data_IF_353106061526
#
_entry.id   IF_353106061526
#
_cell.length_a   1.000
_cell.length_b   1.000
_cell.length_c   1.000
_cell.angle_alpha   90.00
_cell.angle_beta   90.00
_cell.angle_gamma   90.00
#
_symmetry.space_group_name_H-M   'P 1'
#
loop_
_entity.id
_entity.type
_entity.pdbx_description
1 polymer ?
#
# COMPACT_ATOMS: atom_id res chain seq x y z
N UNK A 1 7.19 14.38 -7.21
CA UNK A 1 6.77 13.02 -6.87
C UNK A 1 6.80 12.08 -6.28
N UNK A 2 8.34 10.98 -7.36
CA UNK A 2 8.87 10.75 -6.84
C UNK A 2 10.08 9.99 -5.52
N UNK A 3 10.27 11.24 -5.32
CA UNK A 3 10.86 11.41 -4.20
C UNK A 3 10.31 11.09 -2.99
N UNK A 4 8.93 12.10 -2.90
CA UNK A 4 8.18 11.50 -1.87
C UNK A 4 7.84 10.75 -1.45
N UNK A 5 7.62 9.69 -2.45
CA UNK A 5 6.80 7.96 -2.31
C UNK A 5 8.29 7.41 -1.94
N UNK A 6 9.11 7.49 -2.27
CA UNK A 6 11.04 6.76 -2.17
C UNK A 6 11.10 7.45 -0.28
N UNK A 7 10.90 8.84 0.12
CA UNK A 7 10.69 9.48 1.57
C UNK A 7 10.52 8.28 2.55
N UNK A 8 8.86 7.72 2.26
CA UNK A 8 8.38 7.24 2.51
C UNK A 8 8.19 5.47 2.73
N UNK A 9 8.74 5.04 1.71
CA UNK A 9 8.73 3.36 1.67
C UNK A 9 10.07 3.05 1.94
N UNK A 10 11.28 3.91 1.93
CA UNK A 10 12.52 3.60 2.26
C UNK A 10 12.91 3.26 3.22
N UNK A 11 12.47 3.67 4.57
CA UNK A 11 12.54 3.12 5.78
C UNK A 11 11.85 1.79 6.00
N UNK A 12 10.74 0.83 5.17
CA UNK A 12 10.66 -0.11 5.22
C UNK A 12 11.63 -1.30 4.95
N UNK A 13 12.92 -0.38 3.94
CA UNK A 13 14.04 -1.72 4.00
C UNK A 13 14.87 -1.82 5.26
N UNK A 14 14.60 -1.31 5.69
CA UNK A 14 15.65 -1.36 7.14
C UNK A 14 14.83 -1.73 8.24
N UNK A 15 13.97 -0.62 8.42
CA UNK A 15 13.14 -0.68 10.00
C UNK A 15 12.25 -1.81 10.16
N UNK A 16 11.48 -2.38 8.68
CA UNK A 16 10.85 -3.26 9.15
C UNK A 16 11.54 -4.76 9.78
N UNK A 17 12.69 -5.04 9.14
CA UNK A 17 13.49 -6.60 9.62
C UNK A 17 13.48 -6.44 11.53
N UNK A 18 14.00 -4.67 11.93
CA UNK A 18 14.23 -3.94 12.79
C UNK A 18 13.10 -4.76 13.99
N UNK A 19 12.14 -4.29 13.30
CA UNK A 19 10.69 -4.25 13.98
C UNK A 19 10.22 -5.74 13.82
N UNK A 20 10.55 -6.04 13.19
CA UNK A 20 10.06 -8.22 13.51
C UNK A 20 10.75 -8.79 14.56
N UNK A 21 11.92 -8.69 14.81
CA UNK A 21 12.68 -8.81 15.84
C UNK A 21 11.74 -8.29 17.15
N UNK A 22 11.77 -7.09 17.54
CA UNK A 22 11.61 -5.89 18.64
C UNK A 22 10.13 -6.67 19.25
N UNK A 23 9.18 -6.81 18.25
CA UNK A 23 8.08 -7.35 17.92
C UNK A 23 7.80 -8.91 18.49
N UNK A 24 8.96 -9.46 18.79
CA UNK A 24 8.96 -11.13 19.42
C UNK A 24 9.46 -10.76 20.82
N UNK A 25 10.42 -9.73 21.07
CA UNK A 25 11.04 -9.76 22.43
C UNK A 25 10.19 -9.15 23.16
N UNK A 26 9.50 -7.50 23.00
CA UNK A 26 8.49 -7.03 23.76
C UNK A 26 7.31 -7.45 23.30
N UNK A 27 6.13 -7.09 24.65
CA UNK A 27 5.01 -6.90 24.44
C UNK A 27 4.29 -5.74 22.96
N UNK A 28 3.55 -6.57 22.58
CA UNK A 28 3.70 -5.81 21.42
C UNK A 28 2.30 -4.31 21.37
N UNK A 29 1.60 -4.74 22.49
CA UNK A 29 0.74 -3.46 22.41
C UNK A 29 1.75 -2.28 23.64
N UNK A 30 3.27 -2.31 24.04
CA UNK A 30 3.55 -1.59 24.62
C UNK A 30 4.56 -1.32 23.52
N UNK A 31 4.92 -1.80 22.57
CA UNK A 31 5.70 -1.35 21.15
C UNK A 31 4.80 -0.44 20.39
N UNK A 32 3.78 -0.55 20.22
CA UNK A 32 2.93 -0.13 19.27
C UNK A 32 2.37 1.42 20.18
N UNK A 33 2.10 1.34 21.22
CA UNK A 33 1.77 2.69 22.28
C UNK A 33 3.29 3.45 22.42
N UNK A 34 4.72 3.16 22.32
CA UNK A 34 6.05 3.99 21.87
C UNK A 34 5.71 4.15 20.47
N UNK A 35 5.57 3.41 19.49
CA UNK A 35 5.72 3.78 18.11
C UNK A 35 4.53 5.08 18.02
N UNK A 36 3.72 5.50 18.32
CA UNK A 36 2.65 6.12 18.07
C UNK A 36 2.66 7.39 19.22
N UNK A 37 3.57 6.89 19.82
CA UNK A 37 4.08 8.46 20.63
C UNK A 37 5.22 9.31 20.21
N UNK A 38 6.04 8.32 19.35
CA UNK A 38 6.91 8.92 18.32
C UNK A 38 6.21 9.56 17.03
N UNK A 39 5.07 8.73 16.74
CA UNK A 39 4.67 9.32 15.00
C UNK A 39 3.85 10.62 15.91
N UNK A 40 3.48 11.21 17.37
CA UNK A 40 3.15 12.12 17.94
C UNK A 40 4.52 13.39 18.05
N UNK A 41 5.68 12.85 18.15
CA UNK A 41 6.68 13.94 17.77
C UNK A 41 7.17 13.98 15.92
N UNK A 42 6.61 13.17 15.30
CA UNK A 42 6.65 13.56 13.65
C UNK A 42 5.59 14.58 13.39
N UNK A 43 4.30 14.37 13.90
CA UNK A 43 3.46 15.54 14.11
C UNK A 43 3.76 16.56 14.58
N UNK A 44 4.45 16.96 15.40
CA UNK A 44 5.29 18.44 16.02
C UNK A 44 6.09 18.80 14.88
N UNK A 45 6.92 17.36 14.25
CA UNK A 45 8.18 18.28 13.21
C UNK A 45 7.14 18.72 12.13
N UNK A 46 6.13 17.95 11.75
CA UNK A 46 5.01 18.60 10.34
C UNK A 46 4.54 19.65 10.45
N UNK A 47 4.18 20.21 11.72
CA UNK A 47 3.37 21.42 11.98
C UNK A 47 4.06 22.67 11.83
N UNK A 48 5.75 22.26 12.52
CA UNK A 48 6.56 23.15 12.41
C UNK A 48 6.65 23.22 11.50
N UNK A 49 7.54 22.31 10.67
CA UNK A 49 7.22 22.87 8.85
C UNK A 49 6.65 23.65 8.69
N UNK A 50 5.07 23.17 8.58
CA UNK A 50 4.06 24.22 7.98
C UNK A 50 3.76 25.49 8.41
N UNK A 51 4.37 25.71 9.87
CA UNK A 51 4.63 27.37 10.34
C UNK A 51 5.77 27.69 9.91
N UNK A 52 6.57 27.39 9.60
CA UNK A 52 8.16 27.46 9.14
C UNK A 52 8.22 28.62 7.62
N UNK A 53 9.09 29.82 7.68
CA UNK A 53 9.65 30.07 6.14
C UNK A 53 10.59 29.58 5.92
N UNK A 54 10.44 30.10 4.43
CA UNK A 54 11.94 29.91 3.53
C UNK A 54 12.50 28.12 3.25
N UNK A 55 13.30 27.95 3.27
CA UNK A 55 14.23 26.73 2.91
C UNK A 55 14.16 25.75 3.98
N UNK A 56 13.89 26.27 5.23
CA UNK A 56 13.54 25.27 6.07
C UNK A 56 12.46 24.50 6.21
N UNK A 57 11.16 25.16 5.61
CA UNK A 57 9.82 24.36 5.05
C UNK A 57 10.45 23.03 4.43
N UNK A 58 10.77 22.82 3.37
CA UNK A 58 11.03 21.52 2.32
C UNK A 58 11.61 20.80 3.72
N UNK A 59 12.92 21.13 3.83
CA UNK A 59 13.59 19.85 5.11
C UNK A 59 13.03 19.43 6.40
N UNK A 60 11.79 20.20 6.63
CA UNK A 60 10.87 19.80 8.20
C UNK A 60 9.94 18.81 7.60
N UNK A 61 9.40 19.12 6.54
CA UNK A 61 8.60 18.27 5.86
C UNK A 61 8.76 17.42 5.41
N UNK A 62 9.87 17.02 4.77
CA UNK A 62 10.68 15.82 4.61
C UNK A 62 10.79 14.86 5.56
N UNK A 63 11.74 15.62 6.64
CA UNK A 63 12.81 15.07 8.15
C UNK A 63 10.97 13.80 8.71
N UNK A 64 9.50 15.50 8.82
CA UNK A 64 8.52 14.83 9.33
C UNK A 64 8.01 13.40 8.15
N UNK A 65 8.19 13.81 6.83
CA UNK A 65 7.99 12.79 6.22
C UNK A 65 8.87 10.98 6.46
N UNK A 66 9.80 11.38 6.39
CA UNK A 66 10.94 10.42 6.60
C UNK A 66 10.65 9.96 8.27
N UNK A 67 10.45 10.54 9.36
CA UNK A 67 9.68 10.29 10.38
C UNK A 67 8.61 9.18 10.52
N UNK A 68 7.38 9.38 9.65
CA UNK A 68 6.07 8.83 9.61
C UNK A 68 6.64 7.59 9.04
N UNK A 69 7.27 7.28 7.82
CA UNK A 69 7.68 6.18 6.99
C UNK A 69 8.14 5.18 8.52
N UNK A 70 9.72 5.75 9.11
CA UNK A 70 9.90 4.83 9.97
C UNK A 70 8.85 4.45 10.90
N UNK A 71 8.24 5.16 11.60
CA UNK A 71 6.90 4.73 12.14
C UNK A 71 6.20 3.77 11.86
N UNK A 72 5.80 3.89 10.21
CA UNK A 72 5.11 2.81 8.99
C UNK A 72 6.01 1.82 9.37
N UNK A 73 7.32 1.90 9.06
CA UNK A 73 8.17 0.02 8.66
C UNK A 73 7.86 -0.34 10.28
N UNK A 74 8.10 0.37 11.51
CA UNK A 74 8.07 0.11 12.87
C UNK A 74 6.74 -0.84 13.22
N UNK A 75 5.73 0.23 12.77
CA UNK A 75 4.49 -0.82 13.20
C UNK A 75 4.17 -1.58 12.07
N UNK A 76 4.37 -2.01 11.14
CA UNK A 76 4.07 -2.38 10.47
C UNK A 76 3.73 -4.38 10.71
N UNK A 77 5.08 -4.84 10.96
CA UNK A 77 4.69 -5.97 11.79
C UNK A 77 4.32 -6.05 13.10
N UNK A 78 4.20 -5.12 13.69
CA UNK A 78 3.43 -5.19 15.21
C UNK A 78 2.17 -5.10 15.26
N UNK A 79 1.43 -4.78 14.07
CA UNK A 79 -0.42 -4.30 13.85
C UNK A 79 -0.52 -5.84 13.53
N UNK A 80 0.17 -6.41 12.24
CA UNK A 80 -0.61 -7.61 11.62
C UNK A 80 0.31 -8.86 12.59
N UNK A 81 0.94 -8.85 13.54
CA UNK A 81 1.51 -9.64 14.17
C UNK A 81 0.30 -9.82 15.33
N UNK A 82 -0.76 -8.68 15.79
CA UNK A 82 -1.66 -8.51 17.00
C UNK A 82 -2.83 -8.94 16.50
N UNK A 83 -2.76 -9.38 15.34
CA UNK A 83 -4.16 -10.08 15.22
C UNK A 83 -3.96 -11.55 15.44
N UNK A 84 -3.61 -12.46 14.94
CA UNK A 84 -3.52 -13.77 15.73
C UNK A 84 -3.10 -13.87 17.22
N UNK A 85 -2.83 -13.16 17.67
CA UNK A 85 -3.04 -12.42 19.03
C UNK A 85 -4.54 -13.04 19.77
N UNK A 86 -5.16 -12.04 18.88
CA UNK A 86 -6.48 -11.54 19.93
C UNK A 86 -7.44 -11.91 18.79
N UNK A 87 -7.32 -12.68 17.64
CA UNK A 87 -8.58 -13.32 16.97
C UNK A 87 -7.79 -14.72 16.67
N UNK A 88 -9.20 -15.30 16.59
CA UNK A 88 -9.18 -16.50 15.71
C UNK A 88 -9.19 -16.61 14.30
N UNK A 89 -8.09 -17.63 14.30
CA UNK A 89 -7.79 -17.87 12.55
C UNK A 89 -8.98 -17.36 11.49
N UNK A 90 -10.59 -17.70 11.13
CA UNK A 90 -11.33 -17.62 10.63
C UNK A 90 -11.92 -16.17 10.87
N UNK A 91 -11.29 -15.47 11.87
CA UNK A 91 -11.74 -13.85 11.98
C UNK A 91 -10.47 -13.05 11.39
N UNK A 92 -9.65 -13.77 11.10
CA UNK A 92 -8.06 -12.90 10.03
C UNK A 92 -8.41 -12.00 8.68
N UNK A 93 -9.19 -13.43 8.17
CA UNK A 93 -9.48 -12.07 6.39
C UNK A 93 -10.47 -11.22 6.64
N UNK A 94 -11.71 -11.21 7.72
CA UNK A 94 -12.08 -9.98 8.09
C UNK A 94 -11.33 -9.00 8.32
N UNK A 95 -10.35 -9.29 9.58
CA UNK A 95 -9.79 -8.57 10.22
C UNK A 95 -8.59 -7.80 9.05
N UNK A 96 -7.87 -8.54 8.20
CA UNK A 96 -7.53 -8.05 7.59
C UNK A 96 -8.02 -7.22 6.18
N UNK A 97 -9.27 -7.34 5.83
CA UNK A 97 -10.08 -6.51 5.09
C UNK A 97 -10.68 -5.21 5.84
N UNK A 98 -10.83 -5.41 7.16
CA UNK A 98 -10.92 -3.89 7.76
C UNK A 98 -9.96 -2.94 7.84
N UNK A 99 -8.57 -3.23 8.20
CA UNK A 99 -6.95 -2.77 8.46
C UNK A 99 -7.23 -2.06 6.65
N UNK A 100 -7.23 -2.80 5.67
CA UNK A 100 -7.04 -2.10 4.36
C UNK A 100 -7.68 -1.55 3.83
N UNK A 101 -9.32 -1.71 4.10
CA UNK A 101 -10.43 -0.62 3.58
C UNK A 101 -10.20 0.58 4.40
N UNK A 102 -9.95 0.69 5.79
CA UNK A 102 -9.34 1.81 6.34
C UNK A 102 -8.21 2.39 6.47
N UNK A 103 -7.25 1.40 5.75
CA UNK A 103 -5.93 2.21 5.70
C UNK A 103 -5.99 2.76 3.81
N UNK A 104 -6.56 2.60 2.91
CA UNK A 104 -7.49 2.99 1.57
C UNK A 104 -7.87 4.76 2.21
N UNK A 105 -9.01 4.14 2.47
CA UNK A 105 -9.68 5.35 3.16
C UNK A 105 -9.22 6.31 3.55
N UNK A 106 -8.10 5.98 4.31
CA UNK A 106 -7.21 7.10 5.22
C UNK A 106 -6.16 7.82 4.14
N UNK A 107 -5.83 6.95 3.43
CA UNK A 107 -4.80 7.25 2.15
C UNK A 107 -5.68 8.12 1.59
N UNK A 108 -6.74 7.99 0.90
CA UNK A 108 -7.83 8.94 -0.08
C UNK A 108 -8.17 10.43 0.74
N UNK A 109 -8.75 9.96 1.60
CA UNK A 109 -9.27 11.21 2.47
C UNK A 109 -8.02 11.85 2.87
N UNK A 110 -6.70 11.70 3.43
CA UNK A 110 -5.13 12.24 3.32
C UNK A 110 -4.72 13.01 2.27
N UNK A 111 -4.90 12.39 1.08
CA UNK A 111 -4.38 12.66 0.00
C UNK A 111 -5.61 13.86 -1.05
N UNK A 112 -6.79 14.09 -0.41
CA UNK A 112 -7.71 15.08 -0.74
C UNK A 112 -7.82 15.94 0.12
N UNK A 113 -7.33 16.12 1.35
CA UNK A 113 -7.35 16.80 2.23
C UNK A 113 -6.13 17.51 2.19
N UNK A 114 -4.84 16.85 1.44
CA UNK A 114 -3.64 17.59 1.05
C UNK A 114 -3.71 18.40 -0.04
N UNK A 115 -4.32 17.49 -1.42
CA UNK A 115 -4.64 18.46 -2.28
C UNK A 115 -5.41 19.88 -2.10
N UNK A 116 -6.46 19.72 -1.53
CA UNK A 116 -7.56 20.79 -1.48
C UNK A 116 -6.96 22.14 -0.78
N UNK A 117 -6.10 21.40 0.46
CA UNK A 117 -4.89 22.74 1.01
C UNK A 117 -3.99 23.00 0.79
N UNK A 118 -3.45 22.40 -0.19
CA UNK A 118 -1.81 22.47 -0.77
C UNK A 118 -2.25 24.10 -1.45
N UNK A 119 -3.47 24.04 -2.22
CA UNK A 119 -3.40 25.16 -3.38
C UNK A 119 -3.49 26.64 -2.55
N UNK A 120 -4.31 26.35 -1.68
CA UNK A 120 -4.47 27.50 -0.46
C UNK A 120 -3.00 27.68 -0.11
N UNK A 121 -2.29 27.09 0.54
CA UNK A 121 -1.06 26.99 1.14
C UNK A 121 0.06 27.97 0.45
N UNK A 122 -0.06 27.47 -1.06
CA UNK A 122 0.62 28.23 -1.90
C UNK A 122 0.25 29.62 -1.88
N UNK A 123 -0.50 30.10 -2.17
CA UNK A 123 -1.33 31.74 -2.02
C UNK A 123 -0.87 32.32 -0.95
N UNK A 124 -0.61 31.70 0.03
CA UNK A 124 0.19 32.56 0.93
C UNK A 124 -0.47 33.83 1.94
N UNK A 125 -1.62 34.10 1.19
CA UNK A 125 -2.64 35.34 1.67
C UNK A 125 -3.48 34.71 2.92
N UNK A 126 -3.79 33.37 4.03
CA UNK A 126 -4.37 33.16 4.93
C UNK A 126 -3.84 32.17 5.11
N UNK A 127 -3.36 32.14 6.55
CA UNK A 127 -3.07 31.25 7.73
C UNK A 127 -3.87 29.92 7.69
N UNK A 128 -5.26 30.38 7.42
CA UNK A 128 -6.41 29.65 8.02
C UNK A 128 -5.69 28.28 7.34
N UNK A 129 -6.20 27.87 6.32
CA UNK A 129 -5.73 26.60 5.84
C UNK A 129 -4.70 26.04 6.15
N UNK A 130 -3.66 26.26 6.44
CA UNK A 130 -2.33 25.71 7.59
C UNK A 130 -2.39 25.44 8.62
N UNK A 131 -3.10 26.43 9.44
CA UNK A 131 -4.14 25.85 10.70
C UNK A 131 -4.91 24.88 10.79
N UNK A 132 -5.79 24.69 10.00
CA UNK A 132 -6.89 23.64 9.80
C UNK A 132 -6.17 22.29 9.47
N UNK A 133 -4.89 22.23 8.40
CA UNK A 133 -3.85 21.17 8.30
C UNK A 133 -3.24 20.57 9.51
N UNK A 134 -2.44 21.62 10.21
CA UNK A 134 -1.69 21.11 11.36
C UNK A 134 -2.97 20.45 12.47
N UNK A 135 -4.26 21.31 12.72
CA UNK A 135 -4.90 20.67 13.51
C UNK A 135 -5.54 19.35 12.83
N UNK A 136 -5.72 18.90 11.86
CA UNK A 136 -5.85 17.73 11.53
C UNK A 136 -5.17 16.55 11.91
N UNK A 137 -3.40 17.26 11.31
CA UNK A 137 -2.75 15.83 11.45
C UNK A 137 -2.68 15.58 13.10
N UNK A 138 -2.13 16.76 13.91
CA UNK A 138 -2.31 16.59 15.56
C UNK A 138 -3.87 15.29 16.03
N UNK A 139 -4.75 15.90 15.79
CA UNK A 139 -6.15 15.15 15.87
C UNK A 139 -6.13 14.22 15.58
N UNK A 140 -5.35 13.42 14.19
CA UNK A 140 -5.46 12.27 13.78
C UNK A 140 -3.92 11.63 14.71
N UNK A 141 -3.13 12.02 14.98
CA UNK A 141 -1.76 11.67 15.94
C UNK A 141 -2.51 11.35 17.08
N UNK A 142 -3.22 12.38 17.58
CA UNK A 142 -3.96 11.99 19.06
C UNK A 142 -4.87 10.80 19.04
N UNK A 143 -5.68 10.58 18.20
CA UNK A 143 -6.80 9.53 17.67
C UNK A 143 -5.84 7.86 17.60
N UNK A 144 -4.32 8.06 17.29
CA UNK A 144 -4.41 6.81 17.00
C UNK A 144 -3.55 6.14 17.85
N UNK A 145 -3.28 7.53 18.65
CA UNK A 145 -2.27 7.45 20.33
C UNK A 145 -3.47 6.27 20.99
N UNK A 146 -4.08 7.43 21.04
CA UNK A 146 -5.55 6.59 22.29
C UNK A 146 -5.87 5.51 21.79
N UNK A 147 -6.54 5.31 20.70
CA UNK A 147 -6.15 3.79 19.97
C UNK A 147 -4.84 3.21 20.21
N UNK A 148 -4.13 3.19 19.95
CA UNK A 148 -2.85 2.48 20.45
C UNK A 148 -3.00 2.13 22.12
N UNK A 149 -4.05 2.92 22.95
CA UNK A 149 -3.65 2.73 24.37
C UNK A 149 -4.31 1.93 24.97
N UNK A 150 -5.56 1.27 23.93
CA UNK A 150 -6.94 0.96 24.27
C UNK A 150 -6.00 -0.93 23.67
N UNK A 151 -5.16 -0.65 22.69
CA UNK A 151 -4.61 -2.67 22.25
C UNK A 151 -4.90 -3.76 23.71
N UNK A 152 -5.28 -4.51 23.84
CA UNK A 152 -5.18 -5.26 25.00
C UNK A 152 -3.45 -5.92 25.19
N UNK A 153 -3.44 -6.21 26.47
CA UNK A 153 -1.46 -6.69 26.42
C UNK A 153 -1.51 -8.00 25.58
N UNK A 154 -0.14 -8.31 25.04
CA UNK A 154 0.16 -8.82 23.90
C UNK A 154 1.21 -9.34 24.21
N UNK A 155 1.77 -10.48 25.21
CA UNK A 155 3.02 -10.62 25.68
C UNK A 155 3.72 -11.67 24.74
N UNK A 156 4.89 -11.08 24.36
CA UNK A 156 5.81 -11.92 23.62
C UNK A 156 5.57 -13.58 23.64
N UNK A 157 5.71 -14.37 22.38
CA UNK A 157 5.52 -15.96 22.92
C UNK A 157 7.17 -16.48 22.76
N UNK A 158 7.96 -16.85 23.36
CA UNK A 158 9.44 -17.24 23.01
C UNK A 158 9.59 -18.05 22.02
N UNK A 159 10.24 -17.54 20.67
CA UNK A 159 10.80 -18.94 19.88
C UNK A 159 11.57 -19.26 20.71
N UNK A 160 11.95 -20.62 20.16
CA UNK A 160 13.38 -21.40 20.58
C UNK A 160 14.67 -21.34 19.80
N UNK A 161 14.57 -20.16 18.81
CA UNK A 161 16.00 -19.69 17.81
C UNK A 161 16.11 -17.92 18.71
N UNK A 162 17.37 -18.25 19.28
CA UNK A 162 18.19 -17.34 19.83
C UNK A 162 18.71 -15.85 18.48
N UNK A 163 18.37 -16.62 17.00
CA UNK A 163 18.96 -16.46 16.21
C UNK A 163 18.16 -14.54 15.35
N UNK A 164 18.69 -13.78 15.35
CA UNK A 164 18.25 -12.38 15.02
C UNK A 164 18.06 -12.22 13.72
N UNK A 165 18.55 -13.46 12.57
CA UNK A 165 17.95 -12.89 11.42
C UNK A 165 16.93 -13.01 10.76
N UNK A 166 16.20 -12.78 9.59
CA UNK A 166 14.72 -12.92 8.81
C UNK A 166 14.44 -14.51 9.01
N UNK A 167 13.68 -15.10 9.46
CA UNK A 167 13.64 -16.86 8.73
C UNK A 167 13.94 -17.07 6.89
N UNK A 168 15.22 -17.63 6.79
CA UNK A 168 15.47 -18.23 5.36
C UNK A 168 14.73 -18.50 4.77
N UNK A 169 15.30 -18.59 3.42
CA UNK A 169 14.44 -19.44 2.05
C UNK A 169 14.55 -21.11 2.18
N UNK A 170 15.28 -21.52 3.08
CA UNK A 170 15.51 -23.14 3.11
C UNK A 170 14.33 -23.30 3.71
N UNK A 171 13.43 -24.20 3.32
CA UNK A 171 12.45 -25.07 3.69
C UNK A 171 11.14 -24.49 4.09
N UNK A 172 11.27 -23.43 3.36
CA UNK A 172 10.12 -22.57 3.25
C UNK A 172 8.55 -23.05 3.00
N UNK A 173 7.74 -22.57 3.73
CA UNK A 173 6.39 -23.17 4.05
C UNK A 173 5.95 -23.14 2.57
N UNK A 174 4.91 -23.71 2.01
CA UNK A 174 4.27 -23.36 0.90
C UNK A 174 2.98 -22.29 0.47
N UNK A 175 2.28 -22.29 2.17
CA UNK A 175 1.64 -20.77 2.07
C UNK A 175 2.23 -19.78 2.15
N UNK A 176 3.64 -19.90 3.06
CA UNK A 176 4.50 -18.56 3.52
C UNK A 176 4.92 -18.16 2.09
N UNK A 177 5.52 -18.62 1.03
CA UNK A 177 6.15 -18.35 0.55
C UNK A 177 4.41 -17.63 -0.94
N UNK A 178 3.20 -18.48 -1.52
CA UNK A 178 2.59 -18.14 -1.67
C UNK A 178 2.11 -16.43 -1.19
N UNK A 179 2.16 -16.45 0.10
CA UNK A 179 2.10 -15.17 0.65
C UNK A 179 2.51 -14.46 0.36
N UNK A 180 3.84 -14.63 0.66
CA UNK A 180 5.25 -13.07 -0.05
C UNK A 180 5.39 -13.19 -1.64
N UNK A 181 4.83 -13.96 -2.10
CA UNK A 181 4.69 -13.63 -3.59
C UNK A 181 3.01 -12.43 -4.27
N UNK A 182 2.09 -12.89 -3.46
CA UNK A 182 1.09 -12.88 -3.65
C UNK A 182 1.12 -10.82 -3.05
N UNK A 183 1.09 -11.18 -1.78
CA UNK A 183 1.31 -9.48 -1.38
C UNK A 183 2.81 -9.05 -1.84
N UNK A 184 3.24 -8.68 -2.56
CA UNK A 184 4.37 -8.35 -2.84
C UNK A 184 4.50 -8.49 -4.16
N UNK A 185 3.44 -9.06 -4.86
CA UNK A 185 2.83 -8.47 -6.33
C UNK A 185 1.78 -7.50 -5.85
N UNK A 186 0.51 -7.50 -5.32
CA UNK A 186 0.00 -6.43 -4.97
C UNK A 186 0.46 -5.04 -4.71
N UNK A 187 1.61 -5.10 -3.44
CA UNK A 187 2.25 -3.93 -3.41
C UNK A 187 2.91 -3.47 -4.40
N UNK A 188 3.86 -3.90 -5.05
CA UNK A 188 4.38 -3.56 -6.09
C UNK A 188 2.92 -3.04 -7.44
N UNK A 189 2.70 -3.94 -7.59
CA UNK A 189 1.43 -3.16 -8.95
C UNK A 189 0.63 -2.23 -8.59
N UNK A 190 0.20 -2.35 -7.38
CA UNK A 190 -0.62 -1.05 -6.84
C UNK A 190 0.25 0.18 -6.98
N UNK A 191 1.48 0.10 -6.36
CA UNK A 191 2.52 1.41 -6.20
C UNK A 191 2.79 1.68 -8.02
N UNK A 192 3.23 0.62 -8.87
CA UNK A 192 3.29 1.44 -10.11
C UNK A 192 1.62 2.01 -10.96
N UNK A 193 0.82 1.28 -10.42
CA UNK A 193 -0.61 1.42 -10.81
C UNK A 193 -0.82 3.15 -10.10
N UNK A 194 -0.49 3.66 -9.02
CA UNK A 194 -0.29 4.83 -8.39
C UNK A 194 0.45 5.82 -9.24
N UNK A 195 1.89 5.51 -9.50
CA UNK A 195 2.70 6.12 -10.20
C UNK A 195 2.22 6.18 -11.52
N UNK A 196 2.10 5.70 -12.28
CA UNK A 196 1.52 5.82 -13.73
C UNK A 196 0.03 6.32 -14.08
N UNK A 197 -0.70 6.20 -13.40
CA UNK A 197 -2.27 6.55 -13.91
C UNK A 197 -2.40 8.13 -14.13
N UNK A 198 -2.00 9.26 -12.95
CA UNK A 198 -1.53 10.49 -13.49
C UNK A 198 -1.18 10.83 -14.88
N UNK A 199 0.29 10.13 -14.83
CA UNK A 199 0.65 10.53 -15.94
C UNK A 199 -0.33 9.97 -17.31
N UNK A 200 -0.30 9.04 -17.55
CA UNK A 200 -1.15 8.31 -18.36
C UNK A 200 -2.22 9.64 -18.50
N UNK A 201 -2.91 10.05 -17.64
CA UNK A 201 -3.77 11.17 -17.51
C UNK A 201 -3.82 12.21 -18.49
N UNK A 202 -1.99 12.71 -17.90
CA UNK A 202 -1.77 13.87 -18.41
C UNK A 202 -1.01 13.86 -19.73
N UNK A 203 -0.22 12.48 -20.08
CA UNK A 203 0.41 12.70 -21.00
C UNK A 203 -0.61 11.91 -22.58
N UNK A 204 -1.08 11.42 -22.02
CA UNK A 204 -1.89 10.33 -23.08
C UNK A 204 -3.39 10.84 -23.13
N UNK A 205 -3.75 10.64 -21.86
CA UNK A 205 -5.71 11.47 -21.85
C UNK A 205 -5.65 13.03 -22.48
N UNK A 206 -4.53 13.68 -22.04
CA UNK A 206 -4.53 15.43 -21.95
C UNK A 206 -5.43 15.73 -21.26
N UNK A 207 -5.33 15.47 -19.91
CA UNK A 207 -6.02 15.61 -18.87
C UNK A 207 -5.38 16.66 -17.77
N UNK A 208 -6.00 17.32 -16.83
CA UNK A 208 -5.45 18.69 -16.31
C UNK A 208 -5.14 17.84 -14.52
N UNK A 209 -4.74 18.33 -13.79
CA UNK A 209 -4.50 17.94 -12.48
C UNK A 209 -5.97 17.36 -11.98
N UNK A 210 -6.86 17.71 -12.06
CA UNK A 210 -8.20 17.14 -11.52
C UNK A 210 -8.60 16.29 -11.41
N UNK A 211 -8.33 15.67 -12.66
CA UNK A 211 -8.71 14.79 -13.60
C UNK A 211 -7.85 13.62 -13.43
N UNK A 212 -6.55 14.24 -13.40
CA UNK A 212 -5.04 12.80 -12.58
C UNK A 212 -5.95 12.50 -11.42
N UNK A 213 -6.06 13.60 -10.69
CA UNK A 213 -6.91 13.62 -8.69
C UNK A 213 -7.97 12.33 -9.02
N UNK A 214 -9.27 12.30 -10.36
CA UNK A 214 -10.13 12.05 -10.17
C UNK A 214 -9.99 10.24 -10.23
N UNK A 215 -8.79 9.85 -10.90
CA UNK A 215 -8.59 8.68 -11.34
C UNK A 215 -7.65 7.95 -10.28
N UNK A 216 -6.90 8.84 -9.93
CA UNK A 216 -6.21 8.11 -8.45
C UNK A 216 -7.42 7.90 -7.10
N UNK A 217 -8.42 8.82 -7.16
CA UNK A 217 -9.38 8.36 -5.96
C UNK A 217 -10.37 7.53 -6.66
N UNK A 218 -10.36 7.23 -7.87
CA UNK A 218 -11.65 5.89 -8.46
C UNK A 218 -10.69 4.94 -7.97
N UNK A 219 -9.16 5.04 -8.25
CA UNK A 219 -8.71 3.53 -7.86
C UNK A 219 -8.32 3.65 -7.01
N UNK A 220 -8.01 4.30 -5.71
CA UNK A 220 -8.21 4.05 -4.40
C UNK A 220 -9.60 3.61 -3.52
N UNK A 221 -10.40 4.14 -4.26
CA UNK A 221 -11.72 3.99 -3.44
C UNK A 221 -11.95 2.42 -3.85
N UNK A 222 -11.67 1.38 -5.16
CA UNK A 222 -11.89 0.07 -5.14
C UNK A 222 -11.43 -0.50 -4.59
N UNK A 223 -10.78 -0.68 -3.66
CA UNK A 223 -9.71 -1.32 -2.38
C UNK A 223 -10.65 -2.32 -1.36
N UNK A 224 -11.79 -0.93 -0.91
CA UNK A 224 -12.35 -1.74 0.22
C UNK A 224 -13.62 -2.57 -0.62
N UNK A 225 -14.51 -2.54 -1.57
CA UNK A 225 -15.41 -3.21 -2.08
C UNK A 225 -14.30 -4.67 -2.46
N UNK A 226 -12.93 -4.99 -2.96
CA UNK A 226 -12.16 -5.60 -3.14
C UNK A 226 -11.75 -6.91 -1.82
N UNK A 227 -11.37 -5.99 -0.86
CA UNK A 227 -10.95 -6.04 0.80
C UNK A 227 -12.71 -6.92 1.28
N UNK A 228 -13.51 -6.78 0.81
CA UNK A 228 -15.09 -7.22 1.38
C UNK A 228 -14.94 -8.06 1.04
N UNK A 229 -15.13 -7.93 -0.37
CA UNK A 229 -15.37 -9.28 -1.43
C UNK A 229 -14.35 -10.24 -0.87
N UNK A 230 -13.33 -10.41 -0.89
CA UNK A 230 -11.89 -11.20 -0.12
C UNK A 230 -12.19 -12.20 0.88
N UNK A 231 -12.98 -10.69 1.69
CA UNK A 231 -13.11 -11.59 2.89
C UNK A 231 -14.43 -12.68 2.99
N UNK A 232 -15.47 -12.04 2.20
CA UNK A 232 -16.66 -12.80 2.01
C UNK A 232 -16.24 -14.26 1.59
N UNK A 233 -15.55 -14.33 0.25
CA UNK A 233 -15.25 -15.56 0.03
C UNK A 233 -14.58 -16.61 0.57
N UNK A 234 -13.29 -15.96 1.59
CA UNK A 234 -12.77 -16.94 2.42
C UNK A 234 -13.85 -17.46 3.42
N UNK A 235 -14.84 -17.40 3.22
CA UNK A 235 -15.99 -17.77 4.50
C UNK A 235 -15.62 -18.26 5.71
N UNK A 236 -14.45 -17.76 6.43
CA UNK A 236 -13.82 -18.35 7.59
C UNK A 236 -12.73 -19.58 7.07
N UNK A 237 -12.31 -19.48 6.04
CA UNK A 237 -11.87 -20.53 5.84
C UNK A 237 -10.66 -19.57 5.24
N UNK A 238 -8.76 -20.13 5.22
CA UNK A 238 -7.84 -19.32 4.54
C UNK A 238 -7.32 -20.00 3.26
N UNK A 239 -7.48 -19.16 2.39
CA UNK A 239 -7.66 -19.64 0.66
C UNK A 239 -7.20 -18.74 -0.17
N UNK A 240 -5.85 -19.16 -1.08
CA UNK A 240 -5.12 -18.70 -1.71
C UNK A 240 -5.64 -17.82 -3.49
N UNK A 241 -7.23 -18.82 -2.98
CA UNK A 241 -8.43 -18.40 -4.79
C UNK A 241 -8.16 -17.17 -4.77
N UNK A 242 -9.05 -16.46 -3.67
CA UNK A 242 -9.10 -14.80 -4.22
C UNK A 242 -7.83 -14.11 -4.92
N UNK A 243 -7.20 -14.33 -4.36
CA UNK A 243 -5.58 -13.91 -4.45
C UNK A 243 -4.93 -14.07 -5.66
N UNK A 244 -5.06 -15.18 -6.53
CA UNK A 244 -5.15 -15.71 -7.61
C UNK A 244 -6.16 -15.23 -8.65
N UNK A 245 -7.40 -15.22 -8.25
CA UNK A 245 -8.17 -14.57 -9.34
C UNK A 245 -8.21 -12.79 -9.31
N UNK A 246 -7.68 -12.14 -8.22
CA UNK A 246 -7.15 -11.10 -8.35
C UNK A 246 -6.02 -10.36 -8.92
N UNK A 247 -4.87 -11.64 -8.72
CA UNK A 247 -4.35 -10.95 -10.10
C UNK A 247 -4.16 -11.59 -10.89
N UNK A 248 -5.09 -12.32 -11.51
CA UNK A 248 -5.56 -12.81 -13.04
C UNK A 248 -6.35 -10.88 -13.71
N UNK A 249 -7.47 -10.88 -12.05
CA UNK A 249 -8.29 -9.86 -12.68
C UNK A 249 -7.63 -8.07 -13.00
N UNK A 250 -6.27 -8.14 -11.91
CA UNK A 250 -5.98 -6.69 -11.68
C UNK A 250 -4.85 -6.60 -13.19
N UNK A 251 -4.27 -7.59 -13.80
CA UNK A 251 -3.67 -8.07 -14.93
C UNK A 251 -4.83 -7.85 -16.27
N UNK A 252 -5.88 -8.13 -16.52
CA UNK A 252 -6.32 -8.13 -17.51
C UNK A 252 -7.56 -6.27 -17.18
N UNK A 253 -7.82 -5.70 -16.88
CA UNK A 253 -8.36 -4.49 -16.45
C UNK A 253 -6.38 -3.72 -16.34
N UNK A 254 -5.59 -4.00 -16.22
CA UNK A 254 -4.23 -3.15 -16.45
C UNK A 254 -4.18 -3.61 -18.40
N UNK A 255 -4.37 -4.22 -18.98
CA UNK A 255 -4.53 -4.29 -20.40
C UNK A 255 -5.09 -3.93 -21.27
N UNK A 256 -6.90 -3.98 -20.20
CA UNK A 256 -7.83 -3.59 -21.06
C UNK A 256 -7.57 -1.86 -21.13
N UNK A 257 -7.08 -1.02 -19.99
CA UNK A 257 -6.55 0.28 -19.91
C UNK A 257 -5.73 0.29 -21.17
N UNK A 258 -4.83 -0.58 -20.64
CA UNK A 258 -3.29 -0.55 -21.61
C UNK A 258 -4.46 -0.01 -23.47
N UNK A 259 -5.06 -1.28 -23.69
CA UNK A 259 -5.46 -1.36 -25.46
C UNK A 259 -6.51 0.01 -25.18
N UNK A 260 -7.59 0.48 -24.65
CA UNK A 260 -8.38 1.31 -24.49
C UNK A 260 -7.33 3.24 -25.26
N UNK A 261 -6.36 3.09 -24.19
CA UNK A 261 -5.44 4.37 -23.87
C UNK A 261 -4.87 3.91 -25.57
N UNK A 262 -4.00 2.63 -25.88
CA UNK A 262 -3.12 2.93 -27.14
C UNK A 262 -4.01 3.17 -28.63
N UNK A 263 -5.10 3.85 -28.79
CA UNK A 263 -6.12 4.54 -28.99
C UNK A 263 -6.26 5.68 -29.46
N UNK A 264 -5.75 6.48 -28.12
CA UNK A 264 -5.98 7.58 -27.85
C UNK A 264 -4.68 8.04 -27.85
N UNK A 265 -4.48 9.23 -28.44
CA UNK A 265 -3.15 10.11 -28.18
C UNK A 265 -3.84 11.62 -27.46
N UNK A 266 -3.13 12.67 -26.99
CA UNK A 266 -3.60 13.82 -26.27
C UNK A 266 -3.49 14.41 -27.30
N UNK A 267 -4.89 15.09 -27.39
CA UNK A 267 -5.53 16.84 -28.03
C UNK A 267 -4.44 17.33 -28.12
N UNK A 268 -3.89 17.89 -29.64
CA UNK A 268 -3.61 19.35 -29.64
C UNK A 268 -4.05 20.90 -29.10
N UNK A 269 -4.47 21.07 -28.21
CA UNK A 269 -4.83 22.04 -27.16
C UNK A 269 -4.87 21.74 -25.78
N UNK A 270 -5.23 22.67 -24.87
CA UNK A 270 -5.10 22.96 -23.61
C UNK A 270 -5.77 21.72 -22.91
N UNK A 271 -5.37 21.48 -21.47
CA UNK A 271 -5.57 20.37 -20.87
C UNK A 271 -6.86 20.58 -21.06
N UNK A 272 -7.62 19.00 -20.39
CA UNK A 272 -9.38 18.61 -20.24
C UNK A 272 -9.36 18.64 -19.08
N UNK A 273 -9.93 18.84 -18.43
CA UNK A 273 -10.57 18.61 -16.69
C UNK A 273 -11.66 17.50 -16.98
N UNK A 274 -12.09 17.08 -15.51
CA UNK A 274 -12.41 15.46 -15.77
C UNK A 274 -13.80 15.56 -16.41
N UNK A 275 -14.41 16.55 -16.24
CA UNK A 275 -15.75 16.56 -17.32
C UNK A 275 -15.55 16.32 -18.84
N UNK A 276 -14.92 17.42 -19.23
CA UNK A 276 -14.10 17.18 -20.55
C UNK A 276 -14.12 15.78 -21.17
N UNK A 277 -12.83 15.32 -20.37
CA UNK A 277 -12.37 13.75 -20.34
C UNK A 277 -13.87 12.79 -20.38
N UNK A 278 -14.78 12.66 -19.45
CA UNK A 278 -15.68 12.37 -19.55
C UNK A 278 -16.67 12.37 -20.29
N UNK A 279 -16.70 13.79 -21.14
CA UNK A 279 -17.56 13.79 -22.06
C UNK A 279 -16.72 13.16 -23.40
N UNK A 280 -15.17 12.82 -23.89
CA UNK A 280 -14.76 12.38 -24.73
C UNK A 280 -14.51 10.82 -24.99
N UNK A 281 -15.46 10.29 -24.05
CA UNK A 281 -15.65 8.96 -23.95
C UNK A 281 -14.13 7.94 -22.76
N UNK A 282 -13.54 8.68 -22.17
CA UNK A 282 -12.68 7.80 -21.27
C UNK A 282 -13.23 7.63 -20.21
N UNK A 283 -14.76 7.31 -19.88
CA UNK A 283 -15.45 6.73 -18.98
C UNK A 283 -14.73 5.15 -18.67
N UNK A 284 -14.82 4.58 -19.70
CA UNK A 284 -14.84 3.34 -19.13
C UNK A 284 -13.58 2.95 -18.62
N UNK A 285 -12.32 3.89 -19.19
CA UNK A 285 -10.67 3.57 -18.08
C UNK A 285 -10.68 4.00 -16.67
N UNK A 286 -11.77 4.96 -16.12
CA UNK A 286 -12.16 5.22 -14.76
C UNK A 286 -12.48 3.83 -14.67
N UNK A 287 -13.41 3.38 -14.95
CA UNK A 287 -13.98 1.51 -14.49
C UNK A 287 -13.07 1.09 -14.78
N UNK A 288 -11.86 0.99 -15.65
CA UNK A 288 -10.80 0.21 -15.17
C UNK A 288 -9.83 0.39 -14.31
N UNK A 289 -9.80 1.61 -13.78
CA UNK A 289 -9.20 1.77 -12.29
C UNK A 289 -9.74 1.69 -11.01
N UNK A 290 -11.03 1.84 -11.29
CA UNK A 290 -11.69 1.09 -10.40
C UNK A 290 -11.56 -0.72 -9.79
N UNK A 291 -11.76 -1.05 -11.38
CA UNK A 291 -11.26 -2.77 -11.24
C UNK A 291 -10.31 -3.15 -11.32
N UNK A 292 -9.07 -2.51 -11.21
CA UNK A 292 -7.38 -3.01 -11.03
C UNK A 292 -7.58 -2.84 -9.33
N UNK A 293 -8.02 -1.68 -8.73
CA UNK A 293 -8.35 -1.88 -7.50
C UNK A 293 -9.46 -2.68 -6.19
N UNK A 294 -10.47 -2.68 -7.33
CA UNK A 294 -10.84 -3.99 -6.46
C UNK A 294 -10.29 -5.36 -6.62
N UNK A 295 -9.78 -5.65 -8.01
CA UNK A 295 -8.77 -6.68 -7.47
C UNK A 295 -7.61 -7.14 -7.00
N UNK A 296 -7.12 -5.60 -6.75
CA UNK A 296 -6.00 -5.63 -5.88
C UNK A 296 -6.38 -5.67 -4.33
N UNK A 297 -7.85 -5.51 -4.01
CA UNK A 297 -7.80 -5.44 -2.91
C UNK A 297 -8.47 -7.48 -2.65
N UNK A 298 -8.46 -7.88 -3.79
CA UNK A 298 -8.76 -9.58 -3.41
C UNK A 298 -7.28 -9.93 -3.29
N UNK A 299 -6.28 -9.42 -3.47
CA UNK A 299 -5.06 -10.00 -3.30
C UNK A 299 -4.44 -9.76 -1.95
N UNK A 300 -4.55 -8.65 -1.33
CA UNK A 300 -4.07 -8.05 0.00
C UNK A 300 -5.10 -8.83 0.86
N UNK A 301 -5.62 -8.87 1.02
CA UNK A 301 -6.46 -9.58 2.28
C UNK A 301 -5.90 -11.10 2.36
N UNK A 302 -6.23 -12.14 1.65
CA UNK A 302 -5.52 -13.65 1.31
C UNK A 302 -4.23 -13.67 1.75
N UNK A 303 -3.53 -12.74 1.32
CA UNK A 303 -2.24 -12.83 1.57
C UNK A 303 -1.53 -12.44 2.69
N UNK A 304 -2.37 -11.29 3.48
CA UNK A 304 -2.34 -11.10 4.68
C UNK A 304 -2.46 -12.51 5.71
N UNK A 305 -3.58 -12.91 5.56
CA UNK A 305 -4.09 -14.05 5.83
C UNK A 305 -3.42 -15.13 6.62
N UNK A 306 -2.99 -15.69 5.12
CA UNK A 306 -2.26 -17.03 5.27
C UNK A 306 -1.17 -16.91 5.60
N UNK A 307 -0.33 -15.20 5.25
CA UNK A 307 1.11 -15.09 6.03
C UNK A 307 0.81 -15.62 7.73
N UNK A 308 -0.31 -14.89 8.30
CA UNK A 308 -0.29 -14.71 9.87
C UNK A 308 -0.72 -15.84 10.29
N UNK A 309 -1.31 -16.82 9.57
CA UNK A 309 -2.03 -18.16 9.90
C UNK A 309 -1.14 -19.32 9.50
N UNK A 310 -0.54 -19.34 8.84
CA UNK A 310 1.03 -20.09 8.65
C UNK A 310 2.16 -20.12 8.97
N UNK A 311 2.31 -18.39 9.67
CA UNK A 311 4.09 -18.41 10.02
C UNK A 311 3.63 -19.24 11.76
N UNK A 312 5.01 -19.82 12.02
CA UNK A 312 4.86 -20.39 13.70
C UNK A 312 4.65 -19.36 14.67
N UNK A 313 3.88 -19.90 15.96
CA UNK A 313 4.19 -18.73 16.95
C UNK A 313 5.37 -18.37 17.55
N UNK A 314 5.27 -17.37 17.16
CA UNK A 314 7.11 -16.51 17.49
C UNK A 314 7.91 -16.51 16.34
N UNK A 315 7.23 -16.10 15.65
CA UNK A 315 8.28 -16.15 14.44
C UNK A 315 6.93 -14.98 12.93
N UNK A 316 5.94 -14.79 13.62
CA UNK A 316 4.95 -14.01 12.93
C UNK A 316 5.11 -12.74 12.66
N UNK A 317 5.90 -11.90 13.39
CA UNK A 317 6.06 -10.30 13.64
C UNK A 317 7.41 -10.64 12.29
N UNK A 318 8.44 -11.65 12.20
CA UNK A 318 9.30 -11.43 11.55
C UNK A 318 9.42 -11.81 10.06
N UNK A 319 8.21 -12.42 9.95
CA UNK A 319 7.76 -13.25 8.43
C UNK A 319 7.08 -12.05 7.96
N UNK A 320 6.32 -11.12 8.54
CA UNK A 320 5.50 -9.94 8.31
C UNK A 320 6.48 -9.19 7.98
N UNK A 321 7.18 -9.11 8.57
CA UNK A 321 8.67 -8.08 8.41
C UNK A 321 9.27 -8.33 6.95
N UNK A 322 9.12 -9.16 6.46
CA UNK A 322 10.24 -9.96 5.81
C UNK A 322 9.18 -9.54 4.26
N UNK A 323 7.88 -9.84 4.40
CA UNK A 323 7.08 -9.35 3.40
C UNK A 323 7.04 -7.92 3.32
N UNK A 324 6.88 -7.55 3.91
CA UNK A 324 7.01 -5.78 4.04
C UNK A 324 8.61 -4.94 3.20
N UNK A 325 9.43 -5.63 4.06
CA UNK A 325 11.06 -5.59 3.39
C UNK A 325 10.78 -6.21 1.56
N UNK A 326 10.31 -7.01 1.41
CA UNK A 326 10.46 -7.62 0.01
C UNK A 326 9.53 -6.72 -0.87
N UNK A 327 8.35 -6.34 -0.23
CA UNK A 327 7.18 -5.39 -0.88
C UNK A 327 7.81 -4.19 -1.39
N UNK A 328 8.54 -3.39 -0.53
CA UNK A 328 9.61 -2.39 -0.13
C UNK A 328 10.56 -1.59 -1.46
N UNK A 329 11.23 -3.32 -1.43
CA UNK A 329 12.33 -3.55 -2.40
C UNK A 329 11.53 -3.65 -3.90
N UNK A 330 10.89 -4.67 -4.27
CA UNK A 330 10.16 -4.57 -5.12
C UNK A 330 9.30 -3.41 -5.77
N UNK A 331 8.44 -2.53 -4.56
CA UNK A 331 8.16 -0.91 -5.04
C UNK A 331 9.33 0.32 -6.02
N UNK A 332 10.38 0.12 -5.09
CA UNK A 332 11.43 0.55 -5.47
C UNK A 332 11.94 0.59 -6.76
N UNK A 333 12.44 -1.07 -6.57
CA UNK A 333 13.04 -1.69 -8.04
C UNK A 333 12.34 -1.08 -9.18
N UNK A 334 10.60 -1.61 -9.14
CA UNK A 334 9.89 -1.24 -9.92
C UNK A 334 9.58 0.17 -10.22
N UNK A 335 9.93 1.07 -9.64
CA UNK A 335 9.49 2.70 -9.86
C UNK A 335 10.97 3.20 -10.55
N UNK A 336 12.07 2.81 -10.15
CA UNK A 336 13.47 2.94 -10.68
C UNK A 336 13.20 2.43 -12.15
N UNK A 337 12.73 1.36 -12.65
CA UNK A 337 12.61 0.26 -13.86
C UNK A 337 11.85 1.83 -14.79
N UNK A 338 10.30 2.00 -14.02
CA UNK A 338 9.61 2.73 -14.61
C UNK A 338 10.15 4.18 -14.94
N UNK A 339 11.10 4.72 -14.12
CA UNK A 339 11.01 5.75 -14.50
C UNK A 339 12.45 6.01 -15.53
N UNK A 340 12.78 4.71 -15.41
CA UNK A 340 14.35 4.56 -16.62
C UNK A 340 13.83 4.60 -18.12
N UNK A 341 12.35 3.64 -17.96
CA UNK A 341 11.90 3.38 -19.52
C UNK A 341 11.31 4.79 -20.18
N UNK A 342 10.55 5.52 -18.91
CA UNK A 342 10.34 6.52 -19.10
C UNK A 342 11.32 7.94 -19.50
N UNK A 343 12.28 7.76 -18.96
CA UNK A 343 13.43 8.93 -19.45
C UNK A 343 13.69 8.19 -21.01
N UNK A 344 14.29 6.76 -21.49
CA UNK A 344 14.35 6.44 -22.32
C UNK A 344 13.06 6.59 -23.51
N UNK A 345 11.62 7.29 -22.70
CA UNK A 345 10.69 7.74 -24.15
C UNK A 345 9.41 7.05 -24.19
N UNK A 346 9.53 5.53 -23.24
CA UNK A 346 8.48 4.98 -23.42
C UNK A 346 7.42 5.43 -22.55
N UNK A 347 5.97 5.40 -23.36
CA UNK A 347 5.12 6.44 -22.92
C UNK A 347 4.07 5.42 -21.55
N UNK A 348 3.11 5.91 -20.96
CA UNK A 348 2.78 5.10 -19.83
C UNK A 348 1.88 3.89 -19.97
N UNK A 349 1.16 4.13 -21.16
CA UNK A 349 0.50 3.23 -21.94
C UNK A 349 0.90 1.62 -22.30
N UNK A 350 1.94 1.41 -22.92
CA UNK A 350 2.90 -0.19 -22.70
C UNK A 350 3.37 -0.44 -21.64
N UNK A 351 3.65 0.65 -20.63
CA UNK A 351 4.25 -0.05 -19.49
C UNK A 351 2.80 -0.39 -18.46
N UNK A 352 1.48 0.17 -18.43
CA UNK A 352 0.65 -0.72 -18.04
C UNK A 352 0.27 -2.03 -18.40
N UNK A 353 0.30 -1.98 -20.08
CA UNK A 353 -0.05 -3.75 -20.72
C UNK A 353 1.33 -4.32 -20.56
N UNK A 354 2.75 -4.34 -20.11
CA UNK A 354 3.57 -5.11 -19.73
C UNK A 354 3.84 -5.48 -18.11
N UNK A 355 2.93 -4.61 -17.43
CA UNK A 355 2.45 -4.61 -16.37
C UNK A 355 1.23 -5.68 -16.26
N UNK A 356 0.31 -5.60 -16.98
CA UNK A 356 -0.75 -6.44 -16.90
C UNK A 356 -0.59 -7.83 -17.02
N UNK A 357 0.66 -7.98 -18.33
CA UNK A 357 0.83 -8.91 -18.06
C UNK A 357 1.54 -10.10 -17.25
N UNK A 358 1.73 -9.48 -16.48
CA UNK A 358 3.05 -10.35 -15.29
C UNK A 358 1.74 -10.86 -14.35
N UNK A 359 0.63 -10.46 -14.04
CA UNK A 359 -0.16 -10.96 -12.75
C UNK A 359 -0.74 -12.06 -13.73
N UNK A 360 -1.63 -12.44 -14.56
CA UNK A 360 -1.87 -13.68 -15.24
C UNK A 360 -0.70 -14.69 -15.21
N UNK A 361 0.85 -14.22 -15.33
CA UNK A 361 2.10 -15.23 -15.52
C UNK A 361 2.09 -15.59 -13.52
N UNK A 362 1.95 -14.86 -12.79
CA UNK A 362 2.40 -15.33 -11.42
C UNK A 362 1.02 -15.98 -10.77
N UNK A 363 -0.30 -15.71 -11.52
CA UNK A 363 -1.18 -16.77 -10.75
C UNK A 363 -1.38 -17.78 -11.10
N UNK A 364 -0.88 -18.16 -12.78
CA UNK A 364 -0.63 -19.40 -13.21
C UNK A 364 0.85 -19.96 -12.57
N UNK A 365 1.84 -19.25 -12.43
CA UNK A 365 2.90 -19.83 -11.69
C UNK A 365 2.30 -20.72 -10.20
N UNK A 366 2.35 -19.33 -9.28
CA UNK A 366 1.55 -19.54 -7.83
C UNK A 366 0.54 -20.88 -7.80
N UNK A 367 -0.50 -20.90 -9.15
CA UNK A 367 -1.28 -21.79 -9.09
C UNK A 367 -0.82 -23.12 -9.33
N UNK A 368 0.07 -23.52 -10.32
CA UNK A 368 0.96 -24.97 -10.61
C UNK A 368 1.81 -25.12 -9.42
N UNK A 369 2.75 -24.12 -8.79
CA UNK A 369 3.05 -24.72 -7.26
C UNK A 369 2.38 -25.10 -6.24
N UNK A 370 1.55 -24.71 -6.15
CA UNK A 370 0.69 -24.41 -5.17
C UNK A 370 -0.21 -26.33 -5.32
N UNK A 371 -0.15 -26.25 -6.31
CA UNK A 371 -1.06 -27.68 -6.56
C UNK A 371 0.22 -29.01 -6.70
N UNK A 372 1.27 -28.49 -7.12
CA UNK A 372 2.70 -29.16 -6.89
C UNK A 372 2.97 -30.19 -4.93
N UNK A 373 2.63 -28.96 -4.50
CA UNK A 373 3.01 -29.41 -3.06
C UNK A 373 1.72 -29.73 -2.02
N UNK A 374 0.61 -30.23 -2.97
CA UNK A 374 -0.19 -30.16 -2.01
C UNK A 374 -0.28 -32.01 -2.59
N UNK A 375 0.07 -32.47 -3.80
CA UNK A 375 0.00 -33.55 -4.11
C UNK A 375 1.06 -34.42 -3.71
N UNK A 376 2.13 -33.87 -2.73
CA UNK A 376 3.84 -34.18 -2.14
C UNK A 376 3.01 -34.48 -0.32
N UNK A 377 1.97 -34.33 0.03
CA UNK A 377 1.26 -34.87 1.20
C UNK A 377 0.35 -35.29 0.90
N UNK A 378 -0.04 -36.33 -0.19
CA UNK A 378 -0.61 -37.46 -0.12
C UNK A 378 -0.02 -38.62 -0.99
#
# INVERSE_FOLDING_TARGET
MAIVGATLVLPFLFGSTFAGRLAERCDRARLARHIKTAELGCTVVAMTGLCARGHAVAALLYLALLGYGVCAALFGPVKYALLPDHLPKPRLPAANAAIETTTFLAILAGTFAGGLNGSALLDGRHDGPRLALAAALLATAAIALIAAMLIPPAPPRPAGERDGALPGWRGLDPAIAAALVAGTWFWLAGSLAMALLPVLVQQTLGGDSQAAALALGAFALGIGPGAVLAARWQHGRISLAPALAGSVGLGLAMLDLCRRAAHLSAPAGPARDWQALLAAGTAPMLADAVAMAVCAGLIGVPAGAILQAASPPGQRARWIARANTLSAAAMVAGALAIAALQRAGIAPTPLFGALGALGPVLATLGAAWWRSRQLRLY
#
